data_IF_476454905453
#
_entry.id   IF_476454905453
#
_cell.length_a   1.000
_cell.length_b   1.000
_cell.length_c   1.000
_cell.angle_alpha   90.00
_cell.angle_beta   90.00
_cell.angle_gamma   90.00
#
_symmetry.space_group_name_H-M   'P 1'
#
loop_
_entity.id
_entity.type
_entity.pdbx_description
1 polymer ?
#
# COMPACT_ATOMS: atom_id res chain seq x y z
N UNK A 1 -20.29 10.48 17.50
CA UNK A 1 -18.83 10.25 16.96
C UNK A 1 -17.74 9.33 18.15
N UNK A 2 -17.45 8.12 17.39
CA UNK A 2 -16.66 7.75 18.79
C UNK A 2 -15.38 8.48 18.68
N UNK A 3 -14.57 8.22 19.67
CA UNK A 3 -13.04 8.92 20.34
C UNK A 3 -12.50 8.23 19.41
N UNK A 4 -11.22 8.59 18.69
CA UNK A 4 -10.61 8.61 17.92
C UNK A 4 -10.16 7.14 17.94
N UNK A 5 -9.45 6.84 19.36
CA UNK A 5 -9.12 5.34 20.02
C UNK A 5 -10.27 3.86 19.61
N UNK A 6 -11.48 5.01 20.59
CA UNK A 6 -12.57 3.49 19.75
C UNK A 6 -12.60 3.49 18.19
N UNK A 7 -12.59 4.42 17.60
CA UNK A 7 -12.41 3.90 16.35
C UNK A 7 -11.49 2.76 15.84
N UNK A 8 -9.98 3.00 15.81
CA UNK A 8 -9.01 2.51 15.69
C UNK A 8 -8.61 1.31 16.18
N UNK A 9 -9.58 1.26 17.52
CA UNK A 9 -9.53 -0.32 17.91
C UNK A 9 -10.43 -1.08 17.76
N UNK A 10 -11.38 -0.74 17.19
CA UNK A 10 -12.34 -1.73 16.53
C UNK A 10 -11.95 -2.27 15.26
N UNK A 11 -11.58 -1.28 14.44
CA UNK A 11 -10.74 -1.60 13.16
C UNK A 11 -9.79 -2.75 13.32
N UNK A 12 -8.84 -2.28 14.40
CA UNK A 12 -7.86 -3.02 14.40
C UNK A 12 -8.32 -4.00 14.87
N UNK A 13 -8.70 -4.56 15.86
CA UNK A 13 -9.24 -5.88 15.90
C UNK A 13 -10.19 -6.67 15.14
N UNK A 14 -10.87 -6.29 14.29
CA UNK A 14 -11.38 -6.72 12.92
C UNK A 14 -10.20 -7.51 12.11
N UNK A 15 -9.94 -6.73 11.96
CA UNK A 15 -8.59 -6.66 10.82
C UNK A 15 -7.94 -7.74 10.98
N UNK A 16 -6.85 -7.41 12.56
CA UNK A 16 -6.51 -8.54 13.02
C UNK A 16 -7.31 -10.41 13.18
N UNK A 17 -8.40 -10.32 13.72
CA UNK A 17 -9.37 -11.49 13.79
C UNK A 17 -9.13 -11.81 11.91
N UNK A 18 -9.30 -11.15 10.99
CA UNK A 18 -9.64 -11.54 9.80
C UNK A 18 -8.56 -12.61 9.35
N UNK A 19 -7.27 -11.60 9.40
CA UNK A 19 -5.87 -11.94 9.25
C UNK A 19 -5.42 -13.32 9.93
N UNK A 20 -5.71 -13.26 11.10
CA UNK A 20 -5.70 -14.50 12.21
C UNK A 20 -6.07 -15.97 11.32
N UNK A 21 -7.74 -15.35 10.86
CA UNK A 21 -8.46 -16.57 10.33
C UNK A 21 -8.00 -17.40 9.07
N UNK A 22 -7.76 -16.05 8.33
CA UNK A 22 -7.10 -16.67 7.04
C UNK A 22 -5.67 -17.31 6.77
N UNK A 23 -6.12 -18.69 6.17
CA UNK A 23 -4.37 -19.72 6.44
C UNK A 23 -3.18 -19.47 6.09
N UNK A 24 -3.20 -19.00 5.23
CA UNK A 24 -2.16 -17.48 4.68
C UNK A 24 -2.00 -16.36 5.08
N UNK A 25 -2.57 -16.07 6.13
CA UNK A 25 -2.35 -14.87 7.03
C UNK A 25 -2.55 -13.72 5.86
N UNK A 26 -2.97 -13.54 4.84
CA UNK A 26 -3.62 -12.25 4.42
C UNK A 26 -4.64 -11.48 4.87
N UNK A 27 -4.67 -10.29 4.68
CA UNK A 27 -5.77 -9.15 5.17
C UNK A 27 -6.48 -8.97 3.92
N UNK A 28 -7.59 -9.34 4.11
CA UNK A 28 -8.81 -8.62 2.94
C UNK A 28 -8.55 -7.11 2.53
N UNK A 29 -8.35 -6.96 1.37
CA UNK A 29 -8.25 -5.88 0.72
C UNK A 29 -9.50 -4.94 1.02
N UNK A 30 -11.33 -6.08 0.93
CA UNK A 30 -12.13 -5.07 1.03
C UNK A 30 -12.41 -4.64 2.56
N UNK A 31 -11.71 -5.43 3.79
CA UNK A 31 -11.67 -4.66 5.03
C UNK A 31 -10.48 -3.37 4.96
N UNK A 32 -9.31 -3.26 4.31
CA UNK A 32 -8.78 -2.20 4.41
C UNK A 32 -9.13 -0.81 3.48
N UNK A 33 -10.19 -1.45 2.78
CA UNK A 33 -10.94 -0.25 2.01
C UNK A 33 -12.13 0.35 2.42
N UNK A 34 -12.91 -0.43 3.56
CA UNK A 34 -13.91 0.19 4.08
C UNK A 34 -13.20 0.97 5.50
N UNK A 35 -12.10 0.36 5.81
CA UNK A 35 -11.64 1.57 7.02
C UNK A 35 -11.38 2.39 6.44
N UNK A 36 -10.45 2.46 5.24
CA UNK A 36 -10.33 3.99 4.50
C UNK A 36 -11.65 4.77 4.25
N UNK A 37 -12.31 4.08 3.71
CA UNK A 37 -13.84 4.79 3.12
C UNK A 37 -14.81 5.35 4.73
N UNK A 38 -14.35 4.70 5.54
CA UNK A 38 -14.88 5.06 7.28
C UNK A 38 -14.20 6.36 7.78
N UNK A 39 -12.57 6.47 7.87
CA UNK A 39 -12.29 7.33 7.97
C UNK A 39 -12.26 8.58 7.31
N UNK A 40 -12.66 8.27 5.95
CA UNK A 40 -13.04 9.09 4.89
C UNK A 40 -11.43 9.99 4.62
N UNK A 41 -11.93 11.18 3.79
CA UNK A 41 -10.90 11.94 3.40
C UNK A 41 -11.08 13.27 3.94
N UNK A 42 -12.23 14.35 4.05
CA UNK A 42 -12.48 15.53 4.73
C UNK A 42 -11.08 16.07 5.29
N UNK A 43 -10.88 15.43 6.64
CA UNK A 43 -9.98 16.42 7.44
C UNK A 43 -8.36 16.04 6.87
N UNK A 44 -7.91 17.31 7.01
CA UNK A 44 -6.45 17.55 6.84
C UNK A 44 -5.90 16.38 7.38
N UNK A 45 -6.39 15.37 8.99
CA UNK A 45 -6.01 14.86 9.53
C UNK A 45 -6.03 13.40 9.28
N UNK A 46 -7.30 13.36 8.74
CA UNK A 46 -7.59 11.73 7.68
C UNK A 46 -6.75 11.73 6.75
N UNK A 47 -6.60 12.76 5.67
CA UNK A 47 -5.14 13.00 4.76
C UNK A 47 -4.19 12.20 5.14
N UNK A 48 -3.18 13.06 5.78
CA UNK A 48 -2.43 13.03 6.48
C UNK A 48 -2.34 11.48 7.14
N UNK A 49 -3.19 11.10 8.21
CA UNK A 49 -3.09 9.77 8.46
C UNK A 49 -2.40 9.03 7.31
N UNK A 50 -3.34 8.97 5.83
CA UNK A 50 -3.33 7.84 5.43
C UNK A 50 -2.41 8.01 4.43
N UNK A 51 -1.68 9.04 4.13
CA UNK A 51 -0.33 9.22 3.71
C UNK A 51 0.78 8.97 4.57
N UNK A 52 1.15 8.99 5.81
CA UNK A 52 1.82 8.46 6.65
C UNK A 52 1.96 7.19 6.55
N UNK A 53 0.83 6.28 6.47
CA UNK A 53 0.84 4.83 6.88
C UNK A 53 1.29 4.67 5.35
N UNK A 54 0.83 5.10 4.05
CA UNK A 54 1.73 4.83 2.92
C UNK A 54 3.33 5.15 2.82
N UNK A 55 3.25 5.64 3.53
CA UNK A 55 5.11 6.26 3.16
C UNK A 55 5.97 5.12 4.50
N UNK A 56 5.42 4.46 5.86
CA UNK A 56 5.79 3.69 6.50
C UNK A 56 6.00 2.24 5.69
N UNK A 57 5.00 1.78 4.94
CA UNK A 57 4.75 0.82 4.33
C UNK A 57 6.27 0.58 3.14
N UNK A 58 6.34 1.92 2.69
CA UNK A 58 7.74 1.70 1.78
C UNK A 58 9.28 1.92 2.71
N UNK A 59 8.84 2.70 3.66
CA UNK A 59 9.87 2.67 4.60
C UNK A 59 10.31 0.98 4.79
N UNK A 60 8.98 0.10 5.65
CA UNK A 60 9.39 -1.06 5.52
C UNK A 60 9.98 -2.46 5.16
N UNK A 61 9.91 -2.02 3.49
CA UNK A 61 10.51 -2.77 2.84
C UNK A 61 11.53 -2.43 2.09
N UNK A 62 12.45 -1.18 2.43
CA UNK A 62 13.48 -0.32 1.89
C UNK A 62 14.32 -1.56 2.41
N UNK A 63 14.66 -2.27 3.19
CA UNK A 63 15.64 -3.14 3.57
C UNK A 63 15.80 -4.47 2.47
N UNK A 64 14.57 -4.39 1.87
CA UNK A 64 14.52 -5.24 1.12
C UNK A 64 15.27 -4.82 -0.41
N UNK A 65 14.71 -3.71 -1.00
CA UNK A 65 15.27 -3.46 -1.98
C UNK A 65 16.65 -3.36 -2.11
N UNK A 66 16.80 -2.64 -0.90
CA UNK A 66 18.71 -1.85 -1.06
C UNK A 66 19.91 -3.16 -1.10
N UNK A 67 19.91 -4.09 -0.88
CA UNK A 67 20.81 -5.20 -1.29
C UNK A 67 21.01 -5.53 -2.61
N UNK A 68 19.48 -6.06 -3.73
CA UNK A 68 19.16 -6.41 -4.34
C UNK A 68 19.32 -5.28 -5.58
N UNK A 69 19.05 -3.82 -5.41
CA UNK A 69 19.10 -2.49 -6.14
C UNK A 69 19.99 -1.35 -5.79
N UNK A 70 21.33 -1.68 -5.12
CA UNK A 70 21.73 -0.60 -4.36
C UNK A 70 21.65 0.84 -4.85
N UNK A 71 21.57 0.93 -6.28
CA UNK A 71 22.05 1.94 -6.77
C UNK A 71 20.29 2.54 -7.60
N UNK A 72 19.44 1.97 -7.48
CA UNK A 72 18.25 2.42 -7.64
C UNK A 72 17.65 3.73 -7.02
N UNK A 73 18.26 5.06 -7.17
CA UNK A 73 17.42 6.26 -6.90
C UNK A 73 15.65 6.34 -6.60
N UNK A 74 15.84 5.77 -7.50
CA UNK A 74 13.94 6.24 -7.73
C UNK A 74 12.77 6.09 -6.20
N UNK A 75 12.92 4.93 -5.82
CA UNK A 75 12.29 5.16 -4.56
C UNK A 75 12.68 5.63 -3.41
N UNK A 76 14.07 6.40 -3.60
CA UNK A 76 14.35 7.36 -2.97
C UNK A 76 13.76 8.67 -2.95
N UNK A 77 13.82 8.95 -4.24
CA UNK A 77 13.00 10.08 -4.85
C UNK A 77 11.66 10.67 -4.36
N UNK A 78 11.03 9.25 -4.48
CA UNK A 78 9.34 8.82 -4.77
C UNK A 78 9.04 9.16 -3.17
N UNK A 79 10.10 8.30 -2.60
CA UNK A 79 9.66 8.71 -1.22
C UNK A 79 9.60 10.36 -0.39
N UNK A 80 10.77 10.90 -1.02
CA UNK A 80 11.49 12.36 -0.43
C UNK A 80 10.38 13.04 -0.88
N UNK A 81 9.72 12.91 -2.23
CA UNK A 81 8.22 13.94 -2.28
C UNK A 81 7.21 13.58 -2.27
N UNK A 82 6.95 12.27 -1.55
CA UNK A 82 5.86 11.97 -0.70
C UNK A 82 5.93 12.46 0.30
N UNK A 83 7.23 12.60 1.44
CA UNK A 83 7.50 12.92 2.78
C UNK A 83 7.41 14.28 2.64
N UNK A 84 7.68 14.98 1.46
CA UNK A 84 7.88 17.10 1.44
C UNK A 84 6.50 16.90 1.05
N UNK A 85 5.51 16.28 0.24
CA UNK A 85 4.28 16.65 0.13
C UNK A 85 3.27 16.65 1.77
N UNK A 86 3.74 15.70 2.03
CA UNK A 86 2.78 15.88 3.32
C UNK A 86 3.51 16.35 4.50
N UNK A 87 4.32 17.55 4.15
CA UNK A 87 4.84 18.41 5.13
C UNK A 87 5.08 19.63 4.56
N UNK A 88 4.81 19.84 3.47
CA UNK A 88 4.33 21.08 2.54
C UNK A 88 5.51 21.73 2.09
N UNK A 89 6.49 21.07 2.08
CA UNK A 89 7.83 21.65 1.78
C UNK A 89 8.07 21.46 0.53
N UNK A 90 8.73 22.21 -0.02
CA UNK A 90 9.14 22.66 -1.82
C UNK A 90 10.15 21.08 -2.02
N UNK A 91 10.20 20.95 -2.87
CA UNK A 91 11.10 19.94 -3.97
C UNK A 91 11.43 19.81 -4.77
N UNK A 92 12.71 19.36 -5.67
CA UNK A 92 13.35 19.47 -6.86
C UNK A 92 11.98 18.98 -7.84
N UNK A 93 11.63 17.67 -7.57
CA UNK A 93 10.86 16.61 -8.19
C UNK A 93 9.44 16.93 -7.30
N UNK A 94 8.48 17.70 -7.89
CA UNK A 94 7.13 17.56 -7.64
C UNK A 94 6.65 16.26 -7.73
N UNK A 95 5.53 15.45 -7.37
CA UNK A 95 5.28 13.93 -6.26
C UNK A 95 4.01 13.91 -8.14
N UNK A 96 4.09 14.89 -8.56
CA UNK A 96 3.06 15.06 -10.00
C UNK A 96 4.14 15.10 -11.20
N UNK A 97 5.13 15.34 -11.22
CA UNK A 97 5.73 15.28 -11.92
C UNK A 97 6.59 13.37 -12.10
N UNK A 98 7.02 13.01 -10.74
CA UNK A 98 7.75 11.42 -10.57
C UNK A 98 5.64 10.17 -11.07
N UNK A 99 5.08 10.58 -10.62
CA UNK A 99 4.16 10.28 -11.44
C UNK A 99 3.51 9.74 -12.44
N UNK A 100 3.76 11.20 -13.26
CA UNK A 100 3.75 11.21 -14.73
C UNK A 100 4.59 10.31 -15.20
N UNK A 101 6.01 10.36 -15.16
CA UNK A 101 7.03 9.46 -15.35
C UNK A 101 6.91 8.30 -15.19
N UNK A 102 7.03 7.69 -13.87
CA UNK A 102 6.63 6.54 -13.31
C UNK A 102 5.19 5.86 -13.94
N UNK A 103 4.25 6.48 -13.92
CA UNK A 103 2.83 5.82 -15.00
C UNK A 103 3.01 4.36 -16.14
N UNK A 104 4.00 4.81 -17.05
CA UNK A 104 4.24 4.33 -17.97
C UNK A 104 5.67 3.10 -17.60
N UNK A 105 6.48 3.30 -16.61
CA UNK A 105 7.51 2.59 -16.26
C UNK A 105 7.34 1.60 -15.65
N UNK A 106 6.11 1.84 -14.74
CA UNK A 106 5.87 0.67 -13.56
C UNK A 106 4.53 -0.15 -14.85
N UNK A 107 3.86 0.58 -15.65
CA UNK A 107 3.01 -0.36 -16.61
C UNK A 107 3.56 -1.59 -17.56
N UNK A 108 5.00 -0.63 -17.76
CA UNK A 108 6.03 -1.90 -18.81
C UNK A 108 6.64 -2.82 -17.89
N UNK A 109 7.19 -2.62 -16.94
CA UNK A 109 7.18 -3.15 -15.89
C UNK A 109 6.78 -5.06 -15.09
N UNK A 110 5.52 -4.32 -15.20
CA UNK A 110 4.37 -5.59 -15.22
C UNK A 110 3.72 -5.66 -15.95
N UNK A 111 3.92 -5.56 -17.20
CA UNK A 111 3.17 -5.94 -18.06
C UNK A 111 4.41 -7.01 -19.19
N UNK A 112 5.56 -6.67 -18.49
CA UNK A 112 6.55 -7.70 -18.99
C UNK A 112 7.36 -8.72 -18.32
N UNK A 113 6.52 -9.03 -16.91
CA UNK A 113 7.18 -9.20 -15.25
C UNK A 113 8.39 -10.00 -15.45
N UNK A 114 9.39 -8.87 -15.65
CA UNK A 114 10.83 -8.89 -16.85
C UNK A 114 11.64 -9.62 -15.54
N UNK A 115 11.47 -11.04 -16.05
CA UNK A 115 12.77 -11.89 -15.34
C UNK A 115 14.14 -11.87 -15.07
N UNK A 116 14.35 -10.22 -15.26
CA UNK A 116 15.64 -9.82 -14.85
C UNK A 116 15.44 -8.85 -13.34
N UNK A 117 14.52 -9.05 -13.08
CA UNK A 117 14.13 -8.41 -11.98
C UNK A 117 13.87 -9.22 -10.54
N UNK A 118 14.17 -9.01 -9.17
CA UNK A 118 13.94 -9.46 -8.19
C UNK A 118 12.46 -9.34 -7.96
N UNK A 119 11.11 -10.38 -7.29
CA UNK A 119 9.99 -9.86 -7.05
C UNK A 119 9.93 -9.06 -6.12
N UNK A 120 10.13 -9.37 -5.47
CA UNK A 120 10.19 -8.63 -3.70
C UNK A 120 10.86 -7.24 -4.08
N UNK A 121 11.86 -6.85 -5.18
CA UNK A 121 12.36 -5.48 -5.53
C UNK A 121 11.42 -5.04 -6.27
N UNK A 122 10.42 -5.38 -6.94
CA UNK A 122 9.67 -4.71 -7.68
C UNK A 122 8.38 -4.61 -7.25
N UNK A 123 7.78 -5.55 -6.19
CA UNK A 123 6.91 -5.07 -5.22
C UNK A 123 6.77 -4.33 -4.21
N UNK A 124 8.00 -3.64 -3.89
CA UNK A 124 9.01 -2.74 -2.96
C UNK A 124 8.66 -1.42 -3.74
N UNK A 125 8.90 -1.24 -5.26
CA UNK A 125 9.00 -0.23 -6.30
C UNK A 125 7.64 0.29 -6.22
N UNK A 126 6.76 -1.03 -6.24
CA UNK A 126 5.11 -0.57 -6.26
C UNK A 126 4.71 -0.07 -5.40
N UNK A 127 5.08 -0.47 -3.86
CA UNK A 127 4.63 -0.14 -2.72
C UNK A 127 5.21 1.83 -2.98
N UNK A 128 6.15 1.32 -3.16
CA UNK A 128 6.00 3.27 -3.50
C UNK A 128 5.33 4.34 -4.33
N UNK A 129 5.25 3.82 -5.56
CA UNK A 129 4.34 4.23 -6.57
C UNK A 129 3.03 4.09 -5.94
N UNK A 130 2.13 3.40 -5.56
CA UNK A 130 1.03 3.56 -4.64
C UNK A 130 1.07 4.53 -3.57
N UNK A 131 2.09 4.76 -2.52
CA UNK A 131 2.09 5.51 -1.69
C UNK A 131 2.49 7.14 -2.07
N UNK A 132 2.95 7.78 -3.84
CA UNK A 132 2.62 8.67 -4.60
C UNK A 132 0.97 9.19 -4.74
N UNK A 133 0.27 7.83 -5.03
CA UNK A 133 -1.03 7.56 -5.23
C UNK A 133 -1.91 7.87 -4.08
N UNK A 134 -1.89 7.21 -3.26
CA UNK A 134 -2.69 7.78 -2.26
C UNK A 134 -2.28 9.05 -1.56
N UNK A 135 -1.38 9.56 -1.78
CA UNK A 135 -0.43 10.85 -0.71
C UNK A 135 -1.45 11.98 -1.73
N UNK A 136 -1.77 11.57 -2.83
CA UNK A 136 -1.90 12.64 -4.27
C UNK A 136 -3.54 12.83 -4.05
N UNK A 137 -3.92 12.33 -3.09
CA UNK A 137 -5.88 11.44 -3.08
C UNK A 137 -6.08 11.86 -4.56
N UNK A 138 -5.14 10.98 -6.28
CA UNK A 138 -5.63 11.20 -7.36
C UNK A 138 -6.65 10.29 -7.77
N UNK A 139 -7.06 9.48 -7.04
CA UNK A 139 -8.03 8.42 -7.42
C UNK A 139 -8.57 8.23 -6.05
N UNK A 140 -9.94 7.10 -5.80
CA UNK A 140 -10.17 6.59 -4.95
C UNK A 140 -9.09 5.16 -5.21
N UNK A 141 -8.43 4.85 -3.93
CA UNK A 141 -7.40 3.90 -4.06
C UNK A 141 -7.88 2.62 -4.87
N UNK A 142 -9.19 2.55 -4.57
CA UNK A 142 -9.78 1.19 -5.21
C UNK A 142 -11.43 1.99 -5.84
N UNK A 143 -11.20 3.02 -6.58
CA UNK A 143 -12.02 3.42 -7.24
C UNK A 143 -12.13 2.71 -8.95
N UNK A 144 -11.16 2.29 -9.17
CA UNK A 144 -10.56 1.89 -10.29
C UNK A 144 -10.98 0.12 -10.25
N UNK A 145 -11.02 -0.74 -9.04
CA UNK A 145 -11.45 -1.69 -8.84
C UNK A 145 -13.14 -2.57 -8.43
N UNK A 146 -14.09 -1.54 -8.37
CA UNK A 146 -15.07 -1.68 -9.09
C UNK A 146 -15.68 -1.86 -10.56
N UNK A 147 -15.38 -2.03 -11.36
CA UNK A 147 -15.22 -2.56 -12.52
C UNK A 147 -14.48 -3.80 -12.93
N UNK A 148 -13.25 -3.73 -12.28
CA UNK A 148 -12.30 -5.01 -12.28
C UNK A 148 -13.36 -6.22 -11.24
N UNK A 149 -14.06 -6.14 -10.02
CA UNK A 149 -14.25 -6.55 -9.16
C UNK A 149 -15.77 -7.09 -9.92
N UNK A 150 -16.63 -6.45 -10.59
CA UNK A 150 -17.50 -6.32 -11.64
C UNK A 150 -17.66 -7.74 -12.93
N UNK A 151 -15.70 -7.46 -13.48
CA UNK A 151 -15.94 -8.55 -14.60
C UNK A 151 -15.49 -10.17 -13.59
N UNK A 152 -15.99 -10.25 -12.48
CA UNK A 152 -16.26 -11.49 -11.86
C UNK A 152 -15.65 -12.23 -12.65
N UNK A 153 -14.58 -13.47 -13.31
CA UNK A 153 -14.35 -14.73 -13.45
C UNK A 153 -15.47 -15.39 -12.14
N UNK A 154 -16.32 -16.03 -12.96
CA UNK A 154 -17.48 -16.92 -12.48
C UNK A 154 -17.06 -18.35 -12.61
N UNK A 155 -16.47 -18.80 -11.63
CA UNK A 155 -16.91 -20.15 -11.91
C UNK A 155 -17.24 -20.88 -12.92
N UNK A 156 -17.22 -21.93 -13.71
CA UNK A 156 -18.23 -23.02 -14.55
C UNK A 156 -19.44 -22.89 -14.11
N UNK A 157 -19.60 -22.28 -12.84
CA UNK A 157 -21.10 -22.42 -11.83
C UNK A 157 -21.54 -21.52 -11.92
N UNK A 158 -21.43 -20.44 -12.75
CA UNK A 158 -21.78 -19.02 -12.12
C UNK A 158 -21.43 -18.19 -10.71
N UNK A 159 -20.56 -18.81 -9.93
CA UNK A 159 -20.12 -18.84 -8.26
C UNK A 159 -18.86 -17.12 -8.62
N UNK A 160 -18.97 -16.45 -7.88
CA UNK A 160 -17.91 -15.01 -7.77
C UNK A 160 -16.76 -16.23 -6.94
N UNK A 161 -15.58 -15.97 -7.77
CA UNK A 161 -14.09 -16.21 -7.61
C UNK A 161 -13.65 -15.35 -6.26
N UNK A 162 -14.32 -15.95 -4.87
CA UNK A 162 -13.86 -15.06 -4.04
C UNK A 162 -12.23 -14.93 -3.48
N UNK A 163 -11.55 -15.69 -3.98
CA UNK A 163 -9.92 -15.87 -4.10
C UNK A 163 -9.00 -15.33 -4.50
N UNK A 164 -9.13 -13.81 -4.61
CA UNK A 164 -8.19 -12.81 -4.68
C UNK A 164 -7.53 -12.17 -3.62
N UNK A 165 -5.90 -13.08 -3.34
CA UNK A 165 -4.84 -12.94 -2.29
C UNK A 165 -4.07 -11.22 -2.85
N UNK A 166 -3.62 -11.26 -1.48
CA UNK A 166 -2.63 -9.52 -1.69
C UNK A 166 -1.62 -9.88 -2.89
N UNK A 167 -0.99 -11.51 -2.95
CA UNK A 167 -0.28 -11.36 -4.27
C UNK A 167 -0.63 -11.57 -5.66
N UNK A 168 -2.30 -11.67 -6.11
CA UNK A 168 -2.86 -11.38 -7.64
C UNK A 168 -3.18 -9.96 -6.91
N UNK A 169 -2.90 -9.36 -6.21
CA UNK A 169 -3.15 -7.21 -6.43
C UNK A 169 -2.43 -6.65 -7.02
N UNK A 170 -1.03 -7.34 -5.93
CA UNK A 170 0.55 -6.87 -6.36
C UNK A 170 0.75 -6.90 -7.93
N UNK A 171 0.01 -7.42 -9.14
CA UNK A 171 0.26 -7.81 -10.29
C UNK A 171 -0.57 -7.01 -11.31
N UNK A 172 -1.33 -5.95 -10.79
CA UNK A 172 -2.33 -5.50 -11.55
C UNK A 172 -1.79 -3.92 -11.15
N UNK A 173 -1.03 -2.84 -12.15
CA UNK A 173 -0.91 -1.72 -12.19
C UNK A 173 -1.88 -0.45 -11.62
N UNK A 174 -3.23 -1.31 -12.02
CA UNK A 174 -4.48 -0.87 -11.44
C UNK A 174 -4.58 -0.13 -10.10
N UNK A 175 -4.47 -1.54 -9.46
CA UNK A 175 -5.29 -1.72 -8.12
C UNK A 175 -4.49 -2.34 -6.79
N UNK A 176 -5.15 -1.68 -5.73
CA UNK A 176 -4.33 -2.18 -4.72
C UNK A 176 -3.28 -1.07 -3.86
N UNK A 177 -3.68 -1.00 -2.33
CA UNK A 177 -2.85 -0.13 -1.65
C UNK A 177 -1.05 -0.25 -1.34
N UNK A 178 -0.38 0.86 -1.03
CA UNK A 178 0.84 0.47 -0.23
C UNK A 178 1.53 -0.28 0.45
N UNK A 179 0.10 -0.31 1.02
CA UNK A 179 0.17 -1.15 2.59
C UNK A 179 0.35 -3.16 1.91
N UNK A 180 -0.36 -3.26 0.88
CA UNK A 180 -0.41 -4.52 0.07
C UNK A 180 0.80 -4.83 -0.92
N UNK A 181 1.60 -4.19 -1.86
CA UNK A 181 2.10 -4.41 -2.01
C UNK A 181 3.70 -4.19 -1.16
N UNK A 182 3.69 -3.53 -0.39
CA UNK A 182 5.05 -4.04 1.08
C UNK A 182 4.51 -5.08 1.86
N UNK A 183 3.34 -5.49 1.78
CA UNK A 183 2.93 -7.06 2.43
C UNK A 183 3.63 -8.13 1.67
N UNK A 184 3.79 -8.02 0.17
CA UNK A 184 4.04 -8.63 -0.66
C UNK A 184 5.42 -9.28 -0.44
N UNK A 185 5.91 -7.85 -1.07
CA UNK A 185 7.40 -7.31 -0.92
C UNK A 185 8.21 -8.10 0.38
N UNK A 186 7.56 -7.74 1.39
CA UNK A 186 8.13 -8.44 2.75
C UNK A 186 8.18 -9.78 2.55
N UNK A 187 7.02 -10.08 1.98
CA UNK A 187 6.58 -11.91 2.10
C UNK A 187 6.90 -12.88 1.32
N UNK A 188 7.12 -12.23 -0.09
CA UNK A 188 7.66 -13.17 -1.07
C UNK A 188 9.26 -13.29 -1.45
N UNK A 189 9.69 -14.27 -2.28
CA UNK A 189 11.07 -14.06 -2.36
C UNK A 189 11.48 -13.02 -3.73
N UNK A 190 13.13 -13.47 -4.09
CA UNK A 190 13.64 -12.83 -5.27
C UNK A 190 12.57 -13.34 -6.73
N UNK A 191 12.06 -14.29 -6.42
CA UNK A 191 11.66 -15.57 -7.30
C UNK A 191 10.18 -15.75 -7.99
N UNK A 192 9.97 -15.77 -6.93
CA UNK A 192 7.87 -15.71 -6.70
C UNK A 192 6.96 -14.82 -5.30
N UNK A 193 5.83 -14.07 -6.65
CA UNK A 193 5.21 -13.62 -5.91
C UNK A 193 4.43 -14.37 -4.54
N UNK A 194 4.54 -15.46 -4.42
CA UNK A 194 3.93 -16.19 -2.99
C UNK A 194 4.36 -16.06 -1.89
N UNK A 195 3.77 -15.79 -0.92
CA UNK A 195 3.96 -15.38 0.59
C UNK A 195 4.46 -16.06 1.38
N UNK A 196 5.55 -16.27 1.76
CA UNK A 196 5.68 -16.59 3.30
C UNK A 196 4.19 -16.39 4.73
N UNK A 197 3.78 -17.10 4.75
CA UNK A 197 2.31 -16.89 5.33
C UNK A 197 3.27 -15.92 7.37
N UNK A 198 4.32 -16.49 7.35
CA UNK A 198 5.02 -15.91 8.90
C UNK A 198 5.10 -14.78 8.60
N UNK A 199 6.20 -14.42 7.29
CA UNK A 199 6.60 -13.07 7.03
C UNK A 199 4.92 -12.39 6.88
N UNK A 200 3.99 -12.94 6.28
CA UNK A 200 2.95 -11.78 5.97
C UNK A 200 2.50 -11.61 7.02
N UNK A 201 2.06 -12.11 8.15
CA UNK A 201 1.53 -12.40 9.41
C UNK A 201 2.26 -11.16 10.31
N UNK A 202 3.54 -10.83 10.08
CA UNK A 202 4.61 -10.25 11.02
C UNK A 202 4.64 -8.83 10.64
N UNK A 203 4.46 -8.77 9.22
CA UNK A 203 3.82 -7.35 8.72
C UNK A 203 2.66 -7.06 9.00
N UNK A 204 1.64 -7.53 8.82
CA UNK A 204 0.13 -7.18 9.10
C UNK A 204 -0.19 -6.73 10.32
N UNK A 205 0.71 -7.40 11.48
CA UNK A 205 0.69 -7.23 12.92
C UNK A 205 1.76 -6.15 13.15
N UNK A 206 2.79 -6.03 12.87
CA UNK A 206 3.54 -4.43 12.31
C UNK A 206 2.56 -3.33 12.02
N UNK A 207 1.79 -3.80 10.86
CA UNK A 207 1.37 -2.59 10.69
C UNK A 207 0.04 -2.35 11.27
N UNK A 208 -0.82 -3.07 12.07
CA UNK A 208 -1.87 -2.72 12.79
C UNK A 208 -1.77 -2.07 13.98
N UNK A 209 -0.18 -2.62 15.05
CA UNK A 209 0.37 -2.20 16.31
C UNK A 209 1.22 -1.21 15.81
N UNK A 210 2.21 -0.88 15.20
CA UNK A 210 3.24 0.19 15.05
C UNK A 210 3.15 1.07 13.80
N UNK A 211 2.48 1.00 12.65
CA UNK A 211 2.77 1.91 11.64
C UNK A 211 1.19 2.54 12.17
N UNK A 212 0.21 2.33 12.20
CA UNK A 212 -1.20 3.29 12.58
C UNK A 212 -0.47 3.95 13.50
N UNK A 213 -0.25 3.10 15.08
CA UNK A 213 0.29 4.76 16.12
C UNK A 213 1.53 5.67 15.83
N UNK A 214 1.96 5.50 14.78
CA UNK A 214 2.87 6.06 13.86
C UNK A 214 2.55 7.19 12.84
N UNK A 215 1.64 6.70 12.16
CA UNK A 215 1.26 7.41 11.58
C UNK A 215 0.54 8.56 11.80
N UNK A 216 -0.66 8.25 12.89
CA UNK A 216 -1.42 8.92 13.47
C UNK A 216 -0.34 10.07 14.72
N UNK A 217 0.24 9.75 15.40
CA UNK A 217 1.41 10.77 15.75
C UNK A 217 2.14 11.93 14.67
N UNK A 218 2.58 11.56 13.39
CA UNK A 218 3.15 12.21 12.49
C UNK A 218 2.00 13.38 11.61
N UNK A 219 0.75 12.00 11.76
CA UNK A 219 -0.64 13.16 10.94
C UNK A 219 -0.80 14.44 11.66
N UNK A 220 -0.74 14.04 13.29
CA UNK A 220 -1.07 14.83 14.33
C UNK A 220 0.09 16.53 14.43
N UNK A 221 1.20 16.17 13.99
CA UNK A 221 2.77 16.89 14.11
C UNK A 221 2.76 17.68 12.59
N UNK A 222 1.49 17.74 11.67
CA UNK A 222 1.59 18.63 11.10
C UNK A 222 1.62 20.00 11.13
N UNK A 223 2.34 20.81 10.30
CA UNK A 223 2.04 22.44 10.51
C UNK A 223 0.85 23.18 10.60
N UNK A 224 0.44 24.23 11.65
CA UNK A 224 -0.90 24.45 10.97
C UNK A 224 -0.99 25.41 9.55
N UNK A 225 -1.87 25.09 9.10
CA UNK A 225 -2.32 26.02 7.82
C UNK A 225 -1.79 27.51 8.03
N UNK A 226 -0.95 28.22 7.17
CA UNK A 226 -0.35 29.18 7.13
C UNK A 226 -0.80 29.92 5.82
#
# INVERSE_FOLDING_TARGET
MKPADEFFDGWREQMRSAMLQHPGHHLDWRLRRAFYLELGQETRWARAFRGWLAVLCVQKVLPVLLPLCPHDPEVFDELSACISHLLQRETPLSLRHLLDSNYHSYAQELLLFNKSRPQNALCTRMASFRAMQEIKNWDNEYGWLDPFVSARRRDENGMEIQDTTDADWVGVAAVGDAASAAAVAFACSETSTECDPAKLRAFWTWWLDEAWNRAARLASELPGPH
#
